data_IF_356322994614
#
_entry.id   IF_356322994614
#
_cell.length_a   1.000
_cell.length_b   1.000
_cell.length_c   1.000
_cell.angle_alpha   90.00
_cell.angle_beta   90.00
_cell.angle_gamma   90.00
#
_symmetry.space_group_name_H-M   'P 1'
#
loop_
_entity.id
_entity.type
_entity.pdbx_description
1 polymer ?
#
# COMPACT_ATOMS: atom_id res chain seq x y z
N UNK A 1 -8.35 9.57 4.06
CA UNK A 1 -7.76 10.83 3.29
C UNK A 1 -6.62 10.53 2.95
N UNK A 2 -5.98 9.42 2.56
CA UNK A 2 -4.99 8.85 1.48
C UNK A 2 -5.03 8.43 0.47
N UNK A 3 -6.76 7.38 0.96
CA UNK A 3 -7.54 6.90 -0.53
C UNK A 3 -8.48 8.10 -1.35
N UNK A 4 -8.40 8.34 -0.60
CA UNK A 4 -8.90 10.03 -1.61
C UNK A 4 -7.78 11.04 -2.31
N UNK A 5 -6.48 10.66 -2.55
CA UNK A 5 -5.43 11.13 -2.56
C UNK A 5 -4.45 12.46 -2.30
N UNK A 6 -5.23 12.54 -0.75
CA UNK A 6 -3.93 13.45 -0.04
C UNK A 6 -3.30 12.37 0.79
N UNK A 7 -2.50 13.70 1.68
CA UNK A 7 -2.05 13.51 2.79
C UNK A 7 -2.28 13.62 4.17
N UNK A 8 -1.95 13.53 5.00
CA UNK A 8 -2.22 13.67 6.51
C UNK A 8 -1.29 13.56 7.48
N UNK A 9 -1.13 14.39 8.21
CA UNK A 9 0.02 14.52 9.70
C UNK A 9 -0.89 14.59 10.99
N UNK A 10 -0.66 13.53 12.01
CA UNK A 10 -0.90 14.36 13.46
C UNK A 10 -0.43 15.35 13.80
N UNK A 11 -1.21 16.06 14.19
CA UNK A 11 -0.52 17.11 15.17
C UNK A 11 -0.76 17.57 16.53
N UNK A 12 0.43 17.80 17.33
CA UNK A 12 0.19 18.30 19.03
C UNK A 12 -0.18 19.39 18.89
N UNK A 13 -1.03 19.66 20.11
CA UNK A 13 -1.27 20.93 20.60
C UNK A 13 0.18 22.39 20.44
N UNK A 14 1.07 21.53 20.98
CA UNK A 14 2.27 22.40 20.85
C UNK A 14 2.44 22.87 19.82
N UNK A 15 2.98 21.25 18.56
CA UNK A 15 3.29 21.73 17.16
C UNK A 15 2.07 22.94 16.75
N UNK A 16 0.90 23.10 17.10
CA UNK A 16 -0.28 23.90 16.14
C UNK A 16 0.32 25.26 16.74
N UNK A 17 0.67 25.33 18.04
CA UNK A 17 0.46 26.74 18.68
C UNK A 17 2.16 27.30 18.20
N UNK A 18 2.97 27.06 18.31
CA UNK A 18 4.36 27.01 17.27
C UNK A 18 4.37 26.79 15.79
N UNK A 19 3.66 26.83 15.02
CA UNK A 19 3.38 26.99 13.50
C UNK A 19 2.89 28.55 13.45
N UNK A 20 3.73 28.38 11.94
CA UNK A 20 3.17 29.66 11.58
C UNK A 20 2.13 29.58 10.54
N UNK A 21 1.36 30.44 9.97
CA UNK A 21 0.01 30.73 9.25
C UNK A 21 -0.07 31.68 8.24
N UNK A 22 -0.17 31.53 7.15
CA UNK A 22 0.38 32.19 5.96
C UNK A 22 -0.30 31.20 4.88
N UNK A 23 -1.51 32.41 3.68
CA UNK A 23 -2.10 31.73 2.75
C UNK A 23 -2.61 30.75 3.31
N UNK A 24 -3.79 30.94 4.03
CA UNK A 24 -4.75 29.76 4.49
C UNK A 24 -3.63 28.24 4.72
N UNK A 25 -2.50 28.22 4.79
CA UNK A 25 -1.67 27.14 5.38
C UNK A 25 -1.03 27.27 6.80
N UNK A 26 -0.91 26.23 7.36
CA UNK A 26 0.11 25.80 8.50
C UNK A 26 1.25 25.23 8.25
N UNK A 27 2.42 26.10 8.37
CA UNK A 27 3.71 25.58 8.02
C UNK A 27 4.23 25.49 9.43
N UNK A 28 5.13 24.28 9.62
CA UNK A 28 6.00 23.61 10.20
C UNK A 28 7.23 22.75 10.12
N UNK A 29 8.43 23.55 10.33
CA UNK A 29 9.51 22.91 9.43
C UNK A 29 9.26 22.95 8.37
N UNK A 30 9.70 21.58 7.42
CA UNK A 30 9.36 21.58 5.76
C UNK A 30 8.05 21.59 5.58
N UNK A 31 6.64 21.09 6.65
CA UNK A 31 6.15 20.73 6.11
C UNK A 31 5.02 22.00 6.00
N UNK A 32 3.82 22.20 5.24
CA UNK A 32 2.90 22.86 4.62
C UNK A 32 1.28 22.03 4.38
N UNK A 33 0.62 22.67 5.70
CA UNK A 33 -0.72 21.93 5.29
C UNK A 33 -2.10 22.87 4.96
N UNK A 34 -2.96 22.09 4.44
CA UNK A 34 -4.26 23.06 3.75
C UNK A 34 -5.05 23.03 4.76
N UNK A 35 -5.85 22.21 5.70
CA UNK A 35 -6.92 21.85 6.29
C UNK A 35 -6.04 21.54 7.85
N UNK A 36 -7.02 21.83 9.13
CA UNK A 36 -6.56 21.35 10.29
C UNK A 36 -8.06 20.60 10.70
N UNK A 37 -8.15 19.40 10.53
CA UNK A 37 -9.40 18.54 11.19
C UNK A 37 -9.24 18.18 12.54
N UNK A 38 -9.64 18.54 13.40
CA UNK A 38 -10.17 17.80 14.93
C UNK A 38 -11.69 17.13 14.55
N UNK A 39 -11.11 15.49 15.24
CA UNK A 39 -12.08 14.20 14.94
C UNK A 39 -12.36 13.97 16.60
N UNK A 40 -13.68 14.39 16.52
CA UNK A 40 -14.26 14.52 18.02
C UNK A 40 -13.45 14.57 19.08
N UNK A 41 -12.69 15.85 18.71
CA UNK A 41 -11.95 16.37 20.07
C UNK A 41 -12.92 17.31 20.68
N UNK A 42 -13.51 17.35 22.12
CA UNK A 42 -13.99 17.56 23.21
C UNK A 42 -12.85 18.42 24.08
N UNK A 43 -11.46 18.26 24.38
CA UNK A 43 -10.84 18.62 25.16
C UNK A 43 -9.62 19.62 24.46
N UNK A 44 -9.43 20.83 24.56
CA UNK A 44 -8.01 21.46 23.98
C UNK A 44 -7.99 22.57 25.39
N UNK A 45 -6.54 22.72 25.28
CA UNK A 45 -5.99 24.21 25.51
C UNK A 45 -7.02 25.56 25.28
N UNK A 46 -6.92 26.57 25.54
CA UNK A 46 -7.58 27.77 25.58
C UNK A 46 -5.79 28.81 24.65
N UNK A 47 -4.56 28.18 24.56
CA UNK A 47 -4.05 28.75 23.88
C UNK A 47 -3.52 28.21 22.27
N UNK A 48 -4.76 26.61 22.23
CA UNK A 48 -4.55 25.77 20.86
C UNK A 48 -6.09 26.45 20.36
N UNK A 49 -6.69 26.93 20.67
CA UNK A 49 -8.01 27.98 20.37
C UNK A 49 -7.43 29.41 19.94
N UNK A 50 -6.64 29.86 20.74
CA UNK A 50 -5.87 30.69 19.99
C UNK A 50 -5.13 31.10 18.64
N UNK A 51 -4.49 29.31 18.86
CA UNK A 51 -3.70 29.03 17.55
C UNK A 51 -4.65 28.95 16.39
N UNK A 52 -5.65 28.69 16.58
CA UNK A 52 -6.99 28.22 15.45
C UNK A 52 -7.30 29.47 14.86
N UNK A 53 -7.64 30.46 15.78
CA UNK A 53 -7.85 31.65 15.75
C UNK A 53 -7.06 32.45 14.72
N UNK A 54 -5.68 32.12 14.95
CA UNK A 54 -4.46 32.90 14.24
C UNK A 54 -4.41 32.13 12.61
N UNK A 55 -5.01 30.64 12.50
CA UNK A 55 -5.13 30.49 11.48
C UNK A 55 -6.30 30.79 10.53
N UNK A 56 -7.03 30.79 11.38
CA UNK A 56 -8.62 30.87 10.48
C UNK A 56 -8.46 32.43 10.03
N UNK A 57 -7.63 33.75 10.59
CA UNK A 57 -7.15 35.23 10.58
C UNK A 57 -6.05 34.85 9.53
N UNK A 58 -5.51 33.90 9.01
CA UNK A 58 -4.69 34.20 7.89
C UNK A 58 -5.48 33.04 6.75
N UNK A 59 -6.67 33.06 6.71
CA UNK A 59 -7.58 32.13 5.44
C UNK A 59 -7.11 30.44 5.80
N UNK A 60 -6.87 30.25 6.55
CA UNK A 60 -7.18 28.41 7.12
C UNK A 60 -8.36 28.20 7.32
N UNK A 61 -8.69 26.66 6.88
CA UNK A 61 -9.70 26.41 7.09
C UNK A 61 -10.04 25.22 8.25
N UNK A 62 -10.62 25.06 8.84
CA UNK A 62 -10.80 24.04 10.27
C UNK A 62 -11.96 23.45 10.39
N UNK A 63 -11.84 22.47 10.51
CA UNK A 63 -13.03 21.34 10.68
C UNK A 63 -13.13 20.39 11.85
N UNK A 64 -14.30 21.10 12.54
CA UNK A 64 -15.16 19.96 14.14
C UNK A 64 -15.68 19.08 13.29
N UNK A 65 -14.66 18.22 13.34
CA UNK A 65 -15.87 16.64 13.09
C UNK A 65 -16.60 15.76 13.97
N UNK A 66 -17.77 15.75 14.43
CA UNK A 66 -18.26 15.46 15.31
C UNK A 66 -18.66 16.39 16.27
N UNK A 67 -18.11 16.00 16.98
CA UNK A 67 -17.69 17.23 18.58
C UNK A 67 -16.90 18.31 18.51
N UNK A 68 -17.70 19.38 18.71
CA UNK A 68 -17.00 21.07 19.41
C UNK A 68 -16.10 20.57 20.48
N UNK A 69 -15.04 21.47 20.41
CA UNK A 69 -14.30 21.73 22.01
C UNK A 69 -15.27 22.59 22.87
N UNK A 70 -15.18 21.84 24.35
CA UNK A 70 -15.91 22.47 25.53
C UNK A 70 -15.35 21.96 26.48
N UNK A 71 -14.35 21.26 26.65
CA UNK A 71 -13.61 21.23 28.02
C UNK A 71 -12.22 21.26 27.97
N UNK A 72 -11.90 22.18 29.13
CA UNK A 72 -10.21 22.44 28.90
C UNK A 72 -9.56 21.32 29.69
N UNK A 73 -8.23 20.91 29.36
CA UNK A 73 -7.52 19.77 29.56
C UNK A 73 -6.74 19.95 31.31
N UNK A 74 -7.18 18.75 31.89
CA UNK A 74 -6.88 18.23 33.45
C UNK A 74 -7.20 19.42 34.44
N UNK A 75 -7.16 19.60 35.33
CA UNK A 75 -7.85 20.53 36.56
C UNK A 75 -8.08 21.54 36.42
N UNK A 76 -7.88 22.37 34.93
CA UNK A 76 -8.15 23.32 34.77
C UNK A 76 -9.67 23.98 34.51
N UNK A 77 -10.50 22.83 34.02
CA UNK A 77 -11.46 21.96 33.94
C UNK A 77 -12.72 22.34 34.89
N UNK A 78 -12.13 22.39 36.37
CA UNK A 78 -12.34 22.06 37.47
C UNK A 78 -12.58 23.75 38.08
N UNK A 79 -11.69 24.59 37.44
CA UNK A 79 -11.56 25.80 37.51
C UNK A 79 -11.95 27.38 36.59
N UNK A 80 -13.39 26.71 36.24
CA UNK A 80 -14.22 27.44 34.83
C UNK A 80 -13.80 27.48 33.35
N UNK A 81 -12.04 26.94 33.30
CA UNK A 81 -11.41 26.13 32.12
C UNK A 81 -12.61 25.68 31.15
N UNK A 82 -13.21 24.84 31.50
CA UNK A 82 -14.55 24.76 30.28
C UNK A 82 -15.55 25.48 29.60
N UNK A 83 -16.16 26.22 30.65
CA UNK A 83 -16.65 27.48 30.47
C UNK A 83 -15.79 28.48 29.60
N UNK A 84 -14.30 28.89 29.31
CA UNK A 84 -13.67 29.77 29.19
C UNK A 84 -14.04 29.27 27.48
N UNK A 85 -13.36 27.66 27.16
CA UNK A 85 -13.47 26.81 25.73
C UNK A 85 -14.21 27.06 25.25
N UNK A 86 -15.53 26.38 25.83
CA UNK A 86 -16.81 26.98 25.33
C UNK A 86 -17.00 28.02 24.50
N UNK A 87 -16.93 29.16 25.35
CA UNK A 87 -16.93 30.76 24.70
C UNK A 87 -16.08 31.07 24.07
N UNK A 88 -15.11 30.67 24.02
CA UNK A 88 -13.59 31.02 22.59
C UNK A 88 -14.58 29.99 21.48
N UNK A 89 -14.54 28.55 21.22
CA UNK A 89 -14.87 27.68 20.36
C UNK A 89 -15.92 28.60 19.82
N UNK A 90 -17.20 29.01 20.41
CA UNK A 90 -18.12 29.51 20.33
C UNK A 90 -17.98 31.01 19.23
N UNK A 91 -17.02 31.89 19.87
CA UNK A 91 -16.73 32.83 19.41
C UNK A 91 -15.97 32.83 18.07
N UNK A 92 -14.64 32.23 18.16
CA UNK A 92 -14.38 31.86 16.86
C UNK A 92 -15.14 31.30 15.43
N UNK A 93 -16.10 30.15 16.07
CA UNK A 93 -17.00 29.80 15.19
C UNK A 93 -18.12 31.32 14.68
N UNK A 94 -18.32 32.25 15.44
CA UNK A 94 -19.46 33.09 14.89
C UNK A 94 -17.99 34.34 13.72
N UNK A 95 -17.11 34.31 14.68
CA UNK A 95 -15.91 35.04 14.21
C UNK A 95 -15.78 34.64 12.50
N UNK A 96 -15.70 33.51 11.99
CA UNK A 96 -14.95 32.94 10.84
C UNK A 96 -15.93 32.06 10.45
N UNK A 97 -17.50 32.03 10.10
CA UNK A 97 -18.49 31.44 10.04
C UNK A 97 -18.00 30.43 8.70
N UNK A 98 -17.52 31.00 7.86
CA UNK A 98 -16.73 30.44 6.48
C UNK A 98 -15.43 29.42 6.55
N UNK A 99 -14.76 29.37 7.59
CA UNK A 99 -13.43 28.86 7.67
C UNK A 99 -13.52 27.97 8.66
N UNK A 100 -14.52 28.42 10.26
CA UNK A 100 -14.15 27.08 11.06
C UNK A 100 -15.39 26.60 11.44
N UNK A 101 -15.62 25.13 10.51
CA UNK A 101 -16.72 24.04 10.44
C UNK A 101 -17.26 23.19 11.07
N UNK A 102 -18.45 22.98 11.72
CA UNK A 102 -18.81 21.74 12.87
C UNK A 102 -19.08 21.22 11.05
N UNK A 103 -18.89 19.57 11.24
CA UNK A 103 -18.90 18.26 10.24
C UNK A 103 -19.59 17.61 10.81
N UNK A 104 -20.72 16.65 9.89
CA UNK A 104 -21.06 15.69 10.93
C UNK A 104 -19.61 14.59 10.58
N UNK A 105 -20.15 13.72 11.82
CA UNK A 105 -18.47 12.23 11.68
C UNK A 105 -19.30 11.68 10.85
N UNK A 106 -18.52 11.17 10.01
CA UNK A 106 -18.27 9.82 9.32
C UNK A 106 -18.88 9.02 9.71
N UNK A 107 -20.36 8.27 8.88
CA UNK A 107 -20.76 7.13 9.59
C UNK A 107 -19.94 5.81 9.48
N UNK A 108 -20.29 4.60 10.29
CA UNK A 108 -19.18 3.53 9.83
C UNK A 108 -18.96 2.95 8.87
N UNK A 109 -17.94 2.54 8.30
CA UNK A 109 -18.22 2.10 6.96
C UNK A 109 -18.14 2.93 5.69
N UNK A 110 -18.25 4.25 5.78
CA UNK A 110 -18.65 6.06 5.01
C UNK A 110 -17.61 6.79 5.01
N UNK A 111 -15.99 6.32 5.60
CA UNK A 111 -15.51 7.64 5.33
C UNK A 111 -14.56 7.92 4.60
N UNK A 112 -14.29 6.95 3.35
CA UNK A 112 -14.07 7.29 1.96
C UNK A 112 -15.03 8.31 1.46
N UNK A 113 -15.91 7.89 1.17
CA UNK A 113 -16.93 8.99 0.53
C UNK A 113 -17.70 9.94 1.33
N UNK A 114 -17.37 10.07 2.59
CA UNK A 114 -17.63 11.30 3.74
C UNK A 114 -16.36 12.04 3.35
N UNK A 115 -15.35 11.63 3.25
CA UNK A 115 -14.02 12.47 3.30
C UNK A 115 -13.81 13.16 1.56
N UNK A 116 -14.49 12.28 0.41
CA UNK A 116 -14.25 13.05 -0.75
C UNK A 116 -15.62 14.07 -0.81
N UNK A 117 -16.82 13.97 -0.63
CA UNK A 117 -17.92 15.08 0.14
C UNK A 117 -17.28 16.26 0.51
N UNK A 118 -16.22 16.21 1.55
CA UNK A 118 -15.87 17.04 2.27
C UNK A 118 -14.60 17.92 1.26
N UNK A 119 -13.90 16.92 0.69
CA UNK A 119 -12.97 17.67 -0.43
C UNK A 119 -13.46 18.92 -1.56
N UNK A 120 -14.58 18.02 -1.67
CA UNK A 120 -15.70 18.41 -2.71
C UNK A 120 -16.03 19.98 -2.87
N UNK A 121 -17.21 19.32 -1.34
CA UNK A 121 -17.62 20.83 -0.32
C UNK A 121 -16.74 22.02 -0.56
N UNK A 122 -15.87 21.47 0.22
CA UNK A 122 -14.75 22.72 0.80
C UNK A 122 -13.91 22.84 -0.11
N UNK A 123 -13.48 22.44 -1.02
CA UNK A 123 -12.33 22.44 -2.48
C UNK A 123 -10.63 22.43 -1.97
N UNK A 124 -10.88 20.93 -1.05
CA UNK A 124 -9.88 20.64 -0.19
C UNK A 124 -8.87 19.87 -1.36
N UNK A 125 -8.48 20.87 -2.36
CA UNK A 125 -7.77 19.63 -3.62
C UNK A 125 -6.41 19.07 -3.17
N UNK A 126 -6.56 17.96 -3.44
CA UNK A 126 -5.87 16.77 -2.99
C UNK A 126 -4.49 16.74 -4.16
N UNK A 127 -3.35 15.98 -3.78
CA UNK A 127 -2.42 15.83 -4.52
C UNK A 127 -2.61 15.05 -6.03
N UNK A 128 -2.78 14.16 -5.41
CA UNK A 128 -3.99 13.23 -6.87
C UNK A 128 -5.58 13.35 -6.86
N UNK A 129 -5.96 13.64 -7.61
CA UNK A 129 -7.43 13.44 -7.44
C UNK A 129 -7.76 11.86 -8.05
N UNK A 130 -8.46 10.84 -7.02
CA UNK A 130 -8.88 9.70 -7.23
C UNK A 130 -9.87 9.91 -7.41
N UNK A 131 -10.67 8.85 -8.75
CA UNK A 131 -12.47 9.32 -8.89
C UNK A 131 -13.02 8.34 -8.63
N UNK A 132 -12.44 7.06 -8.38
CA UNK A 132 -13.46 5.53 -7.64
C UNK A 132 -12.26 5.27 -6.44
N UNK A 133 -11.77 6.26 -5.38
CA UNK A 133 -11.34 5.77 -3.94
C UNK A 133 -11.49 4.24 -3.77
N UNK A 134 -10.42 3.46 -3.66
CA UNK A 134 -10.66 2.00 -2.91
C UNK A 134 -10.16 1.97 -2.03
N UNK A 135 -10.70 0.72 -0.59
CA UNK A 135 -10.57 1.25 0.16
C UNK A 135 -8.98 -0.11 0.67
N UNK A 136 -8.38 -0.43 0.07
CA UNK A 136 -7.34 -0.87 0.63
C UNK A 136 -6.35 -1.05 -0.94
N UNK A 137 -6.38 0.95 -1.17
CA UNK A 137 -5.03 1.88 -1.83
C UNK A 137 -4.95 2.37 -1.19
N UNK A 138 -3.81 2.47 -0.68
CA UNK A 138 -3.17 4.20 -0.10
C UNK A 138 -2.16 4.86 -1.11
N UNK A 139 -2.28 5.82 -0.78
CA UNK A 139 -1.17 6.51 -1.85
C UNK A 139 -0.50 7.78 -0.73
N UNK A 140 0.64 8.24 -0.97
CA UNK A 140 1.50 9.29 -0.50
C UNK A 140 1.89 9.68 -1.69
N UNK A 141 2.81 11.15 -0.81
CA UNK A 141 2.98 12.27 -2.42
C UNK A 141 4.23 12.59 -1.66
N UNK A 142 5.10 12.92 -1.81
CA UNK A 142 6.39 13.79 -1.43
C UNK A 142 6.83 14.47 -2.43
N UNK A 143 7.73 15.77 -2.21
CA UNK A 143 8.41 16.41 -2.71
C UNK A 143 9.86 16.29 -2.19
N UNK A 144 10.51 15.92 -3.29
CA UNK A 144 12.56 16.16 -3.36
C UNK A 144 12.81 16.94 -4.14
N UNK A 145 13.22 18.56 -4.27
CA UNK A 145 13.77 19.37 -5.26
C UNK A 145 12.67 19.76 -6.34
N UNK A 146 13.07 19.21 -7.77
CA UNK A 146 12.26 19.62 -8.29
C UNK A 146 11.34 18.46 -8.64
N UNK A 147 11.07 16.99 -7.77
CA UNK A 147 10.76 15.88 -8.25
C UNK A 147 9.25 16.05 -7.25
N UNK A 148 8.35 15.51 -8.03
CA UNK A 148 6.83 14.95 -7.48
C UNK A 148 7.04 13.53 -7.35
N UNK A 149 6.82 12.70 -6.11
CA UNK A 149 6.79 11.25 -6.04
C UNK A 149 5.76 10.66 -5.54
N UNK A 150 5.26 10.06 -6.00
CA UNK A 150 3.95 9.57 -5.75
C UNK A 150 4.42 7.89 -5.41
N UNK A 151 3.77 7.41 -4.31
CA UNK A 151 4.01 5.83 -4.09
C UNK A 151 2.31 5.33 -3.88
N UNK A 152 1.66 4.27 -4.19
CA UNK A 152 0.86 4.11 -4.56
C UNK A 152 0.99 2.14 -4.24
N UNK A 153 -0.06 2.23 -3.08
CA UNK A 153 -0.05 0.61 -2.77
C UNK A 153 -1.39 0.29 -2.39
N UNK A 154 -1.44 -1.25 -3.08
CA UNK A 154 -2.51 -1.69 -2.61
C UNK A 154 -2.47 -3.11 -1.59
N UNK A 155 -2.82 -3.28 -0.69
CA UNK A 155 -2.70 -3.74 0.61
C UNK A 155 -4.04 -5.20 0.73
N UNK A 156 -4.57 -5.07 -0.14
CA UNK A 156 -5.37 -6.62 -0.55
C UNK A 156 -4.49 -7.34 -0.75
N UNK A 157 -4.55 -8.81 -0.44
CA UNK A 157 -4.44 -9.68 -0.71
C UNK A 157 -4.71 -10.70 -1.66
N UNK A 158 -6.21 -10.26 -2.44
CA UNK A 158 -6.76 -10.80 -3.49
C UNK A 158 -7.92 -9.95 -4.24
N UNK A 159 -7.43 -9.17 -4.06
CA UNK A 159 -8.51 -7.72 -5.03
C UNK A 159 -7.18 -7.04 -5.41
N UNK A 160 -7.55 -6.49 -7.26
CA UNK A 160 -6.89 -6.05 -7.92
C UNK A 160 -7.71 -4.91 -7.83
N UNK A 161 -7.13 -3.70 -8.10
CA UNK A 161 -7.87 -2.33 -8.22
C UNK A 161 -7.30 -1.60 -9.52
N UNK A 162 -8.37 -0.73 -10.44
CA UNK A 162 -7.73 0.14 -11.04
C UNK A 162 -8.33 1.39 -10.65
N UNK A 163 -7.63 2.66 -10.61
CA UNK A 163 -7.57 3.63 -10.45
C UNK A 163 -7.65 4.79 -11.66
N UNK A 164 -8.47 5.79 -11.41
CA UNK A 164 -9.01 6.72 -12.41
C UNK A 164 -8.12 8.28 -11.83
N UNK A 165 -7.06 8.34 -12.27
CA UNK A 165 -6.08 9.33 -11.66
C UNK A 165 -5.91 10.56 -12.42
N UNK A 166 -5.76 11.82 -11.10
CA UNK A 166 -5.55 13.10 -12.37
C UNK A 166 -4.58 13.55 -11.07
N UNK A 167 -3.13 13.94 -11.45
CA UNK A 167 -2.40 14.50 -10.72
C UNK A 167 -2.42 16.50 -10.40
N UNK A 168 -2.82 17.06 -9.60
CA UNK A 168 -2.71 18.09 -9.33
C UNK A 168 -1.28 18.55 -8.80
N UNK A 169 -0.58 18.74 -10.35
CA UNK A 169 0.76 19.22 -10.11
C UNK A 169 1.31 20.19 -11.42
N UNK A 170 2.32 21.08 -11.61
CA UNK A 170 2.59 21.42 -12.28
C UNK A 170 3.62 20.47 -13.02
N UNK A 171 3.21 20.41 -14.46
CA UNK A 171 4.36 19.56 -15.11
C UNK A 171 5.56 20.40 -15.68
N UNK A 172 5.44 21.80 -16.39
CA UNK A 172 7.10 22.32 -16.43
C UNK A 172 8.07 21.73 -17.27
N UNK A 173 7.16 21.09 -18.21
CA UNK A 173 8.05 20.00 -18.99
C UNK A 173 8.57 18.75 -18.56
N UNK A 174 8.35 18.56 -17.20
CA UNK A 174 8.50 17.21 -16.50
C UNK A 174 7.07 16.20 -17.32
N UNK A 175 7.57 15.03 -17.03
CA UNK A 175 7.32 13.66 -17.46
C UNK A 175 6.72 12.76 -16.54
N UNK A 176 5.93 11.62 -16.25
CA UNK A 176 5.57 10.67 -15.31
C UNK A 176 6.56 9.99 -15.66
N UNK A 177 6.78 8.78 -15.15
CA UNK A 177 8.19 8.04 -14.81
C UNK A 177 7.58 6.85 -14.18
N UNK A 178 7.86 5.70 -14.42
CA UNK A 178 7.80 4.53 -13.33
C UNK A 178 9.50 4.13 -13.28
N UNK A 179 9.12 4.29 -11.95
CA UNK A 179 10.12 3.95 -11.05
C UNK A 179 10.10 2.74 -10.37
N UNK A 180 11.15 1.20 -10.66
CA UNK A 180 10.84 0.55 -9.86
C UNK A 180 12.29 0.22 -8.55
N UNK A 181 11.70 0.08 -7.32
CA UNK A 181 12.51 0.42 -6.17
C UNK A 181 13.40 -1.07 -5.89
N UNK A 182 12.82 -2.02 -6.22
CA UNK A 182 13.33 -3.60 -6.40
C UNK A 182 14.36 -3.23 -6.86
N UNK A 183 14.88 -2.95 -8.79
CA UNK A 183 15.82 -3.34 -9.63
C UNK A 183 16.77 -1.99 -9.63
N UNK A 184 15.98 -0.47 -9.45
CA UNK A 184 16.49 0.76 -9.07
C UNK A 184 15.96 1.09 -11.02
N UNK A 185 15.29 0.39 -11.76
CA UNK A 185 14.98 0.85 -12.89
C UNK A 185 13.98 1.93 -13.61
N UNK A 186 14.09 2.76 -14.39
CA UNK A 186 13.30 3.93 -14.42
C UNK A 186 12.86 4.01 -16.10
N UNK A 187 11.45 4.02 -16.04
CA UNK A 187 11.02 4.28 -17.30
C UNK A 187 9.42 5.32 -17.44
N UNK A 188 10.01 5.97 -18.88
CA UNK A 188 8.93 7.01 -19.36
C UNK A 188 7.66 6.28 -19.37
N UNK A 189 6.37 6.89 -19.02
CA UNK A 189 5.01 6.15 -19.42
C UNK A 189 4.84 7.54 -20.57
N UNK A 190 3.82 6.66 -21.35
CA UNK A 190 2.95 7.50 -22.55
C UNK A 190 2.58 8.84 -21.77
N UNK A 191 3.17 9.77 -23.19
CA UNK A 191 2.23 10.96 -22.58
C UNK A 191 0.51 11.06 -22.47
N UNK A 192 0.06 11.13 -20.87
CA UNK A 192 -0.93 11.48 -20.67
C UNK A 192 -1.15 12.82 -20.02
N UNK A 193 -0.49 13.34 -19.94
CA UNK A 193 -0.50 14.91 -19.19
C UNK A 193 -0.66 14.50 -17.87
N UNK A 194 -1.50 14.73 -16.97
CA UNK A 194 -1.81 14.69 -15.27
C UNK A 194 -2.61 13.57 -15.39
N UNK A 195 -2.64 12.89 -16.25
CA UNK A 195 -4.09 11.96 -16.14
C UNK A 195 -3.32 10.19 -16.62
N UNK A 196 -3.50 9.24 -15.22
CA UNK A 196 -3.11 7.80 -15.14
C UNK A 196 -4.39 6.95 -14.98
N UNK A 197 -4.79 5.78 -15.77
CA UNK A 197 -5.44 4.39 -15.21
C UNK A 197 -4.31 3.69 -14.57
N UNK A 198 -4.58 3.65 -13.16
CA UNK A 198 -3.66 2.90 -12.45
C UNK A 198 -4.11 1.80 -12.15
N UNK A 199 -3.34 0.81 -12.66
CA UNK A 199 -4.07 -0.39 -12.30
C UNK A 199 -2.44 -1.24 -11.45
N UNK A 200 -3.43 -1.77 -10.04
CA UNK A 200 -2.60 -2.22 -9.25
C UNK A 200 -2.98 -3.59 -8.70
N UNK A 201 -2.47 -4.77 -8.74
CA UNK A 201 -2.43 -6.41 -8.08
C UNK A 201 -2.34 -6.45 -6.70
N UNK A 202 -2.86 -7.59 -6.33
CA UNK A 202 -3.28 -7.77 -5.13
C UNK A 202 -1.39 -7.33 -4.44
N UNK A 203 -1.77 -6.99 -3.32
CA UNK A 203 -0.37 -6.36 -2.57
C UNK A 203 0.85 -5.53 -3.67
N UNK A 204 0.28 -5.56 -4.86
CA UNK A 204 1.82 -4.13 -5.18
C UNK A 204 1.11 -2.99 -4.64
N UNK A 205 3.19 -2.83 -5.20
CA UNK A 205 2.50 -1.24 -5.45
C UNK A 205 3.37 -0.69 -6.25
N UNK A 206 3.23 1.14 -6.63
CA UNK A 206 3.56 1.95 -7.90
C UNK A 206 3.99 2.86 -7.37
N UNK A 207 5.82 3.25 -8.23
CA UNK A 207 6.33 4.67 -7.51
C UNK A 207 6.25 5.13 -8.86
N UNK A 208 5.41 6.54 -8.98
CA UNK A 208 5.50 7.23 -9.76
C UNK A 208 6.23 8.63 -9.77
N UNK A 209 6.94 8.91 -10.32
CA UNK A 209 7.83 10.35 -10.11
C UNK A 209 8.13 11.13 -11.21
N UNK A 210 7.71 11.99 -10.88
CA UNK A 210 7.24 13.22 -12.12
C UNK A 210 9.24 14.15 -12.00
N UNK A 211 9.52 14.25 -12.77
CA UNK A 211 10.50 14.76 -13.48
C UNK A 211 10.78 14.68 -14.97
N UNK A 212 11.74 15.79 -15.27
CA UNK A 212 12.44 16.26 -16.75
C UNK A 212 12.63 14.65 -17.62
N UNK A 213 12.45 14.61 -18.88
CA UNK A 213 12.46 13.32 -19.42
C UNK A 213 13.91 13.49 -19.94
N UNK A 214 14.40 12.25 -20.25
CA UNK A 214 16.10 12.13 -20.65
C UNK A 214 15.62 11.28 -21.83
N UNK A 215 17.09 11.79 -22.72
CA UNK A 215 16.68 11.77 -23.93
C UNK A 215 17.64 9.67 -24.07
N UNK A 216 16.42 9.21 -24.65
CA UNK A 216 16.88 7.87 -25.10
C UNK A 216 16.70 6.92 -23.69
N UNK A 217 15.76 7.55 -22.88
CA UNK A 217 15.02 6.95 -21.72
C UNK A 217 14.26 5.50 -22.24
N UNK A 218 14.79 4.31 -21.83
CA UNK A 218 13.56 3.21 -21.57
C UNK A 218 12.35 3.69 -21.43
N UNK A 219 10.85 3.21 -22.40
CA UNK A 219 9.61 3.59 -22.09
C UNK A 219 8.73 2.12 -21.62
N UNK A 220 7.97 2.53 -21.00
CA UNK A 220 6.61 1.41 -20.25
C UNK A 220 5.38 2.09 -20.16
N UNK A 221 4.42 1.05 -20.18
CA UNK A 221 3.46 1.20 -20.19
C UNK A 221 3.07 1.22 -18.86
N UNK A 222 1.84 1.94 -18.01
CA UNK A 222 0.97 2.05 -16.58
C UNK A 222 0.55 1.16 -16.46
N UNK A 223 0.03 -0.31 -17.60
CA UNK A 223 -0.16 -1.24 -17.45
C UNK A 223 0.40 -2.51 -18.06
N UNK A 224 1.53 -2.90 -17.76
CA UNK A 224 2.20 -3.94 -18.24
C UNK A 224 1.94 -5.02 -17.48
N UNK A 225 0.05 -5.35 -17.73
CA UNK A 225 0.29 -6.82 -17.37
C UNK A 225 0.18 -8.01 -18.38
N UNK A 226 0.39 -9.00 -18.09
CA UNK A 226 1.01 -10.40 -19.12
C UNK A 226 -0.71 -10.42 -19.53
N UNK A 227 -1.22 -9.85 -20.31
CA UNK A 227 -2.20 -9.74 -21.17
C UNK A 227 -2.08 -11.34 -22.10
N UNK A 228 -3.00 -11.97 -22.66
CA UNK A 228 -3.71 -13.34 -23.49
C UNK A 228 -4.13 -14.39 -22.80
N UNK A 229 -3.86 -15.35 -23.45
CA UNK A 229 -4.48 -16.58 -22.79
C UNK A 229 -3.14 -17.34 -22.53
N UNK A 230 -2.85 -17.92 -20.92
CA UNK A 230 -2.03 -18.41 -20.73
C UNK A 230 -2.02 -19.64 -20.57
N UNK A 231 -1.22 -20.70 -21.24
CA UNK A 231 -1.28 -22.17 -21.56
C UNK A 231 -0.87 -22.74 -19.62
N UNK A 232 -1.63 -23.13 -19.25
CA UNK A 232 -1.13 -24.10 -18.35
C UNK A 232 -0.97 -25.45 -18.71
N UNK A 233 0.60 -25.59 -17.60
CA UNK A 233 1.29 -27.03 -17.86
C UNK A 233 0.90 -27.79 -16.92
N UNK A 234 0.49 -29.16 -17.05
CA UNK A 234 0.42 -29.78 -15.95
C UNK A 234 1.60 -30.73 -16.00
N UNK A 235 2.76 -30.79 -15.18
CA UNK A 235 3.81 -31.48 -14.84
C UNK A 235 3.73 -32.24 -13.64
N UNK A 236 4.81 -33.40 -13.56
CA UNK A 236 5.59 -34.13 -12.94
C UNK A 236 6.36 -33.28 -11.86
N UNK A 237 6.32 -33.38 -10.65
CA UNK A 237 6.99 -32.64 -9.68
C UNK A 237 7.75 -33.19 -8.79
N UNK A 238 8.85 -33.19 -8.67
CA UNK A 238 9.67 -33.68 -7.62
C UNK A 238 9.48 -32.81 -6.18
N UNK A 239 9.23 -32.54 -4.87
CA UNK A 239 9.41 -31.84 -3.96
C UNK A 239 10.06 -32.39 -3.02
N UNK A 240 11.09 -31.21 -2.47
CA UNK A 240 11.82 -31.55 -1.28
C UNK A 240 11.53 -30.51 -0.32
N UNK A 241 10.59 -30.83 0.71
CA UNK A 241 10.18 -30.01 2.14
C UNK A 241 11.83 -29.80 2.84
N UNK A 242 12.43 -28.97 3.24
CA UNK A 242 13.45 -28.58 4.02
C UNK A 242 12.83 -27.91 4.90
N UNK A 243 12.15 -28.52 6.30
CA UNK A 243 12.14 -28.20 7.35
C UNK A 243 12.90 -27.52 8.34
N UNK A 244 12.57 -26.38 9.18
CA UNK A 244 12.90 -25.47 10.24
C UNK A 244 14.15 -26.04 11.25
N UNK A 245 13.15 -27.13 11.51
CA UNK A 245 14.23 -27.82 12.48
C UNK A 245 15.02 -29.02 11.93
N UNK A 246 15.31 -28.80 10.75
CA UNK A 246 16.02 -30.06 9.89
C UNK A 246 15.68 -31.15 9.20
N UNK A 247 14.27 -31.66 9.48
CA UNK A 247 13.49 -32.95 8.98
C UNK A 247 13.70 -32.44 7.51
N UNK A 248 13.82 -33.32 6.87
CA UNK A 248 13.73 -33.31 5.35
C UNK A 248 12.43 -34.60 4.80
N UNK A 249 11.95 -34.22 4.10
CA UNK A 249 10.93 -34.76 3.56
C UNK A 249 10.84 -34.72 1.91
N UNK A 250 10.52 -35.98 1.36
CA UNK A 250 11.10 -35.87 -0.58
C UNK A 250 9.37 -36.66 -0.33
N UNK A 251 8.54 -36.04 -1.78
CA UNK A 251 7.63 -36.48 -2.55
C UNK A 251 7.73 -36.24 -3.78
N UNK A 252 7.30 -37.11 -4.48
CA UNK A 252 6.61 -36.93 -6.00
C UNK A 252 4.71 -36.35 -6.34
N UNK A 253 4.42 -35.39 -7.09
CA UNK A 253 3.25 -35.25 -7.50
C UNK A 253 3.29 -34.34 -8.55
N UNK A 254 2.45 -34.98 -9.20
CA UNK A 254 1.59 -34.47 -10.31
C UNK A 254 -0.07 -33.45 -10.30
N UNK A 255 -0.30 -33.32 -8.64
CA UNK A 255 -0.95 -32.47 -8.23
C UNK A 255 -0.69 -31.44 -7.19
N UNK A 256 -0.41 -29.88 -7.62
CA UNK A 256 -0.26 -28.95 -6.44
C UNK A 256 -0.83 -28.46 -5.60
N UNK A 257 -0.93 -27.94 -4.67
CA UNK A 257 -1.58 -28.08 -3.17
C UNK A 257 -0.83 -27.17 -2.07
N UNK A 258 -1.69 -26.52 -1.04
CA UNK A 258 -1.82 -25.77 -0.40
C UNK A 258 -1.38 -26.66 1.02
N UNK A 259 0.33 -26.33 1.31
CA UNK A 259 0.38 -27.32 2.42
C UNK A 259 -0.29 -27.33 3.74
N UNK A 260 -0.68 -25.91 4.08
CA UNK A 260 -1.44 -25.65 5.06
C UNK A 260 -2.48 -25.71 5.29
N UNK A 261 -3.21 -26.63 3.97
CA UNK A 261 -4.57 -27.61 4.36
C UNK A 261 -4.23 -28.54 4.53
N UNK A 262 -3.17 -29.24 4.35
CA UNK A 262 -2.66 -30.37 4.53
C UNK A 262 -1.62 -30.96 5.88
N UNK A 263 -3.13 -31.51 6.47
CA UNK A 263 -2.45 -31.83 8.30
C UNK A 263 -1.20 -32.53 8.73
N UNK A 264 -0.78 -33.28 7.65
CA UNK A 264 0.38 -33.70 8.12
C UNK A 264 2.10 -32.19 7.96
N UNK A 265 1.31 -31.13 7.04
CA UNK A 265 2.32 -30.19 6.87
C UNK A 265 1.74 -28.82 7.57
N UNK A 266 0.83 -28.51 8.24
CA UNK A 266 0.09 -27.94 8.93
C UNK A 266 1.14 -27.07 9.78
N UNK A 267 2.57 -27.43 10.30
CA UNK A 267 3.00 -26.81 11.07
C UNK A 267 4.45 -26.84 10.20
N UNK A 268 4.26 -26.82 8.85
CA UNK A 268 5.46 -26.64 8.24
C UNK A 268 6.14 -25.42 7.84
N UNK A 269 7.07 -25.20 8.46
CA UNK A 269 7.98 -23.82 7.91
C UNK A 269 9.79 -23.80 7.60
N UNK A 270 9.61 -23.55 6.23
CA UNK A 270 11.01 -23.65 5.66
C UNK A 270 11.08 -23.45 4.47
N UNK A 271 12.31 -24.39 3.56
CA UNK A 271 12.18 -23.94 2.13
C UNK A 271 11.64 -25.41 1.26
N UNK A 272 10.86 -25.08 0.65
CA UNK A 272 10.25 -26.12 -0.46
C UNK A 272 10.97 -25.82 -2.16
N UNK A 273 11.39 -26.74 -2.06
CA UNK A 273 12.07 -27.07 -3.50
C UNK A 273 11.42 -27.78 -4.73
N UNK A 274 10.51 -27.56 -5.81
CA UNK A 274 10.29 -28.07 -6.32
C UNK A 274 10.75 -28.15 -8.10
N UNK A 275 11.00 -29.53 -8.25
CA UNK A 275 11.63 -29.64 -9.39
C UNK A 275 11.22 -30.24 -10.51
N UNK A 276 11.12 -29.90 -11.82
CA UNK A 276 10.49 -30.82 -13.32
C UNK A 276 11.32 -30.40 -14.28
N UNK A 277 11.28 -30.94 -15.43
CA UNK A 277 11.25 -30.46 -16.31
C UNK A 277 10.22 -29.77 -17.52
N UNK A 278 10.69 -29.09 -18.54
CA UNK A 278 9.67 -28.55 -18.98
C UNK A 278 10.05 -28.48 -20.11
N UNK A 279 9.01 -29.27 -21.48
CA UNK A 279 9.06 -29.28 -23.05
C UNK A 279 8.44 -28.11 -23.73
N UNK A 280 9.53 -26.75 -24.25
CA UNK A 280 9.28 -25.82 -24.47
C UNK A 280 9.32 -25.55 -26.75
N UNK A 281 8.16 -25.28 -27.55
CA UNK A 281 9.22 -24.70 -28.75
C UNK A 281 9.50 -23.32 -28.90
N UNK A 282 10.59 -23.19 -30.03
CA UNK A 282 10.69 -21.83 -30.07
C UNK A 282 9.71 -20.42 -29.81
N UNK A 283 9.74 -19.56 -29.01
CA UNK A 283 9.18 -18.86 -29.22
C UNK A 283 7.37 -18.78 -28.77
N UNK A 284 7.37 -20.05 -27.87
CA UNK A 284 6.29 -20.50 -26.95
C UNK A 284 6.01 -19.63 -25.55
N UNK A 285 6.47 -19.39 -25.33
CA UNK A 285 7.20 -18.87 -23.43
C UNK A 285 7.96 -17.63 -23.32
N UNK A 286 7.26 -16.96 -23.13
CA UNK A 286 8.35 -15.41 -22.50
C UNK A 286 8.42 -15.21 -21.25
N UNK A 287 7.43 -15.73 -20.50
CA UNK A 287 6.65 -15.44 -18.88
C UNK A 287 6.21 -16.38 -18.55
N UNK A 288 6.73 -16.99 -17.16
CA UNK A 288 6.15 -17.54 -16.43
C UNK A 288 5.30 -17.27 -15.56
N UNK A 289 4.23 -17.56 -15.14
CA UNK A 289 3.34 -17.62 -13.61
C UNK A 289 3.33 -18.77 -12.67
N UNK A 290 3.04 -18.71 -11.52
CA UNK A 290 3.30 -19.93 -10.61
C UNK A 290 1.96 -19.10 -9.71
N UNK A 291 1.33 -19.80 -9.27
CA UNK A 291 0.46 -19.71 -8.14
C UNK A 291 1.16 -20.27 -6.89
N UNK A 292 1.91 -18.98 -6.04
CA UNK A 292 2.19 -19.53 -4.65
C UNK A 292 1.83 -18.82 -3.57
N UNK A 293 1.48 -19.44 -2.78
CA UNK A 293 1.00 -18.73 -1.76
C UNK A 293 1.50 -18.64 -0.10
N UNK A 294 1.52 -17.39 0.21
CA UNK A 294 2.28 -16.50 1.12
C UNK A 294 4.23 -16.85 1.22
N UNK A 295 4.78 -17.21 0.49
CA UNK A 295 6.23 -17.55 0.53
C UNK A 295 6.82 -16.57 -0.58
N UNK A 296 8.22 -16.70 -0.24
CA UNK A 296 9.36 -15.87 -1.44
C UNK A 296 9.50 -16.84 -2.25
N UNK A 297 9.64 -16.46 -3.50
CA UNK A 297 10.01 -17.76 -4.52
C UNK A 297 11.42 -17.17 -5.25
N UNK A 298 11.94 -18.61 -5.52
CA UNK A 298 13.31 -18.36 -6.44
C UNK A 298 13.07 -19.52 -8.14
N UNK A 299 12.70 -18.34 -9.22
CA UNK A 299 12.48 -19.34 -9.87
C UNK A 299 14.05 -19.68 -10.53
N UNK A 300 14.56 -20.49 -10.94
CA UNK A 300 16.08 -21.30 -11.70
C UNK A 300 15.40 -21.82 -13.29
N UNK A 301 15.94 -21.98 -13.91
CA UNK A 301 15.75 -22.23 -15.57
C UNK A 301 16.99 -22.91 -15.80
N UNK A 302 17.35 -23.77 -16.43
CA UNK A 302 18.65 -24.57 -16.92
C UNK A 302 19.82 -24.64 -15.79
N UNK A 303 19.35 -24.34 -14.77
CA UNK A 303 20.41 -23.70 -13.49
C UNK A 303 20.33 -22.10 -13.20
N UNK A 304 20.09 -21.64 -14.52
CA UNK A 304 20.38 -20.08 -13.75
C UNK A 304 19.01 -19.12 -13.54
N UNK A 305 19.21 -18.59 -12.70
CA UNK A 305 18.46 -17.84 -12.06
C UNK A 305 17.70 -17.05 -12.60
N UNK A 306 16.24 -16.89 -12.78
CA UNK A 306 15.72 -15.71 -13.68
C UNK A 306 14.73 -14.75 -12.11
N UNK A 307 14.41 -15.17 -11.38
CA UNK A 307 14.33 -13.88 -10.16
C UNK A 307 14.18 -14.37 -9.17
N UNK A 308 13.61 -13.18 -8.21
CA UNK A 308 13.16 -13.90 -6.70
C UNK A 308 11.77 -12.56 -7.12
N UNK A 309 10.70 -13.39 -6.28
CA UNK A 309 9.54 -12.53 -6.03
C UNK A 309 9.18 -13.01 -4.68
N UNK A 310 8.52 -11.76 -4.02
CA UNK A 310 8.36 -11.72 -2.84
C UNK A 310 6.48 -10.95 -2.57
N UNK A 311 6.45 -10.48 -3.44
CA UNK A 311 4.36 -10.09 -3.46
C UNK A 311 3.66 -9.92 -4.55
N UNK A 312 3.12 -10.32 -4.78
CA UNK A 312 2.28 -9.58 -6.13
C UNK A 312 1.77 -10.96 -6.80
N UNK A 313 2.51 -11.32 -7.97
CA UNK A 313 1.78 -12.47 -8.97
C UNK A 313 3.50 -13.20 -9.33
N UNK A 314 3.34 -14.10 -8.80
CA UNK A 314 4.85 -14.84 -9.11
C UNK A 314 5.20 -14.99 -10.94
N UNK A 315 5.85 -14.09 -11.26
CA UNK A 315 5.99 -13.84 -12.69
C UNK A 315 7.30 -13.85 -12.91
N UNK A 316 7.71 -14.52 -13.90
CA UNK A 316 9.28 -14.41 -14.46
C UNK A 316 9.36 -14.24 -15.83
N UNK A 317 10.35 -13.45 -16.15
CA UNK A 317 10.97 -13.17 -17.43
C UNK A 317 11.76 -14.52 -17.91
N UNK A 318 11.65 -15.39 -19.11
CA UNK A 318 12.43 -16.40 -19.07
C UNK A 318 12.50 -16.47 -20.74
N UNK A 319 12.49 -15.80 -21.15
CA UNK A 319 12.54 -15.78 -22.72
C UNK A 319 14.05 -16.18 -22.91
N UNK A 320 14.84 -15.78 -22.37
CA UNK A 320 16.15 -15.55 -22.84
C UNK A 320 16.85 -16.60 -22.07
N UNK A 321 16.27 -17.43 -20.95
CA UNK A 321 16.92 -19.11 -20.83
C UNK A 321 16.45 -20.06 -20.82
N UNK A 322 15.42 -19.93 -21.47
CA UNK A 322 15.00 -21.19 -22.45
C UNK A 322 15.61 -21.60 -23.56
N UNK A 323 15.53 -22.93 -23.97
CA UNK A 323 15.99 -23.52 -24.94
C UNK A 323 14.85 -24.31 -25.42
N UNK A 324 15.06 -24.68 -27.12
CA UNK A 324 13.73 -25.65 -27.95
C UNK A 324 14.18 -26.92 -27.16
N UNK A 325 13.10 -27.58 -26.86
CA UNK A 325 12.99 -28.78 -26.02
C UNK A 325 12.95 -28.75 -24.54
N UNK A 326 13.71 -29.58 -23.70
CA UNK A 326 13.59 -29.75 -22.73
C UNK A 326 14.64 -28.83 -21.29
N UNK A 327 13.71 -28.29 -20.39
CA UNK A 327 14.59 -27.51 -19.69
C UNK A 327 14.03 -27.62 -18.55
N UNK A 328 15.42 -27.31 -17.85
CA UNK A 328 15.08 -27.91 -16.06
C UNK A 328 14.28 -26.35 -15.41
N UNK A 329 13.33 -26.88 -14.79
CA UNK A 329 13.36 -26.28 -13.83
C UNK A 329 13.22 -26.50 -12.31
N UNK A 330 13.42 -25.37 -11.48
CA UNK A 330 13.98 -25.50 -10.04
C UNK A 330 13.14 -24.30 -9.04
N UNK A 331 12.11 -24.11 -8.68
CA UNK A 331 11.70 -23.47 -8.38
C UNK A 331 11.52 -23.38 -6.52
N UNK A 332 12.35 -22.92 -5.94
CA UNK A 332 12.52 -22.68 -4.20
C UNK A 332 11.59 -21.46 -3.64
N UNK A 333 10.59 -22.12 -3.08
CA UNK A 333 9.77 -21.31 -1.94
C UNK A 333 10.51 -21.08 -0.77
N UNK A 334 10.36 -20.36 -0.19
CA UNK A 334 10.97 -19.92 1.52
C UNK A 334 9.78 -19.47 2.27
N UNK A 335 9.11 -20.66 3.15
CA UNK A 335 7.92 -19.70 4.25
C UNK A 335 8.28 -18.70 5.31
N UNK A 336 7.38 -18.50 5.53
CA UNK A 336 7.51 -17.59 6.93
C UNK A 336 7.75 -18.30 8.30
N UNK A 337 8.27 -18.46 9.43
CA UNK A 337 8.01 -18.86 10.65
C UNK A 337 6.66 -19.51 10.94
N UNK A 338 5.69 -18.76 10.58
CA UNK A 338 4.24 -18.66 11.34
C UNK A 338 3.27 -19.79 11.83
N UNK A 339 3.30 -20.54 10.78
CA UNK A 339 2.98 -21.92 11.00
C UNK A 339 3.49 -22.67 11.86
N UNK A 340 4.89 -23.09 11.71
CA UNK A 340 5.42 -23.43 12.97
C UNK A 340 5.75 -23.16 14.55
N UNK A 341 5.73 -21.73 14.42
CA UNK A 341 5.42 -20.63 16.02
C UNK A 341 3.97 -21.25 16.30
N UNK A 342 3.14 -21.84 15.54
CA UNK A 342 1.46 -21.84 16.08
C UNK A 342 1.21 -23.52 16.60
N UNK A 343 2.73 -24.07 16.00
CA UNK A 343 2.70 -25.90 16.75
C UNK A 343 3.17 -26.13 18.00
N UNK A 344 3.57 -24.54 18.63
CA UNK A 344 4.87 -24.58 19.56
C UNK A 344 3.98 -24.35 20.80
N UNK A 345 3.11 -25.24 21.13
CA UNK A 345 1.77 -25.07 22.09
C UNK A 345 2.16 -24.84 23.82
N UNK A 346 3.87 -25.52 23.94
CA UNK A 346 3.71 -25.58 25.19
C UNK A 346 4.69 -24.32 25.50
N UNK A 347 4.99 -23.60 24.60
CA UNK A 347 5.95 -22.69 24.96
C UNK A 347 4.92 -21.06 25.30
N UNK A 348 5.30 -20.62 26.00
CA UNK A 348 4.78 -19.97 26.86
C UNK A 348 4.61 -18.26 25.55
N UNK A 349 5.96 -17.88 25.55
CA UNK A 349 5.78 -16.98 24.53
C UNK A 349 4.62 -16.88 22.93
N UNK A 350 4.96 -18.28 22.46
CA UNK A 350 4.67 -18.70 21.15
C UNK A 350 2.67 -18.75 21.83
N UNK A 351 2.23 -19.34 23.04
CA UNK A 351 1.17 -19.80 22.93
C UNK A 351 0.54 -18.13 22.68
N UNK A 352 1.00 -17.08 23.98
CA UNK A 352 0.68 -15.79 24.09
C UNK A 352 0.49 -14.63 22.75
N UNK A 353 1.68 -15.20 21.98
CA UNK A 353 1.59 -14.81 21.00
C UNK A 353 0.63 -14.96 19.73
N UNK A 354 -0.18 -16.29 19.76
CA UNK A 354 -0.93 -17.15 19.21
C UNK A 354 -2.34 -16.99 19.20
N UNK A 355 -2.61 -16.86 20.65
CA UNK A 355 -3.58 -16.15 21.29
C UNK A 355 -4.37 -15.26 21.76
N UNK A 356 -3.17 -14.05 21.05
CA UNK A 356 -3.79 -12.01 20.79
C UNK A 356 -5.03 -11.98 20.42
N UNK A 357 -5.25 -10.70 20.75
CA UNK A 357 -6.49 -10.53 20.36
C UNK A 357 -6.99 -11.04 18.73
N UNK A 358 -5.98 -11.04 18.01
CA UNK A 358 -6.35 -11.35 16.71
C UNK A 358 -5.73 -12.51 17.20
N UNK A 359 -6.84 -13.89 16.87
CA UNK A 359 -5.84 -15.74 17.09
C UNK A 359 -5.50 -15.71 15.54
N UNK A 360 -4.38 -16.32 15.62
CA UNK A 360 -3.50 -16.81 14.67
C UNK A 360 -3.71 -17.71 14.03
N UNK A 361 -4.07 -18.35 12.78
CA UNK A 361 -3.96 -19.24 12.25
C UNK A 361 -3.20 -19.95 11.50
N UNK A 362 -3.21 -21.28 10.77
CA UNK A 362 -2.30 -21.88 9.97
C UNK A 362 -2.20 -20.89 8.11
N UNK A 363 -1.43 -20.33 8.04
CA UNK A 363 -1.32 -19.91 6.31
C UNK A 363 -1.21 -20.26 5.62
N UNK A 364 -1.95 -20.67 4.35
CA UNK A 364 -1.52 -21.08 3.05
C UNK A 364 -0.31 -21.17 3.26
N UNK A 365 0.86 -21.70 2.21
CA UNK A 365 1.89 -21.98 1.73
C UNK A 365 2.31 -23.12 0.38
N UNK A 366 2.90 -22.92 -0.19
CA UNK A 366 3.34 -23.41 -1.19
C UNK A 366 3.24 -23.49 -2.53
N UNK A 367 2.94 -24.23 -3.61
CA UNK A 367 2.82 -24.08 -4.85
C UNK A 367 1.62 -24.76 -5.33
N UNK A 368 0.15 -24.03 -5.78
CA UNK A 368 -1.21 -24.43 -6.21
C UNK A 368 -1.53 -24.60 -7.34
N UNK A 369 -0.66 -23.67 -8.22
CA UNK A 369 -0.77 -24.13 -9.49
C UNK A 369 0.58 -23.55 -10.80
N UNK A 370 0.72 -24.01 -11.45
CA UNK A 370 1.42 -23.38 -12.08
C UNK A 370 2.69 -24.71 -13.03
N UNK A 371 3.51 -24.09 -13.88
CA UNK A 371 3.49 -22.72 -14.74
C UNK A 371 2.09 -22.57 -15.40
N UNK A 372 1.98 -20.69 -15.32
CA UNK A 372 0.77 -21.13 -16.61
C UNK A 372 1.94 -20.12 -17.77
N UNK A 373 2.10 -20.48 -18.78
CA UNK A 373 3.11 -19.86 -19.95
C UNK A 373 2.54 -18.40 -20.81
N UNK A 374 3.10 -17.72 -20.88
CA UNK A 374 2.73 -16.31 -21.94
C UNK A 374 3.41 -16.28 -22.48
N UNK A 375 3.31 -15.80 -24.17
CA UNK A 375 3.50 -15.43 -24.80
C UNK A 375 4.01 -13.58 -24.78
N UNK A 376 5.14 -13.43 -25.62
CA UNK A 376 5.54 -11.91 -25.81
C UNK A 376 4.25 -11.13 -26.77
#
# INVERSE_FOLDING_TARGET
VHQNGGGCDYLTESILQRSTFADGRIEYGDRSYKALLLLEVETISPETLAAIGRYAAAGGKVFFVGSTPSKAPGLAGLEGGDKEVQRLTADLMKQYPDRILHVEAPRKGHLIGWYKELQQKYGLTPAVRIDNPQAFVNQNHYKAGNLDIFFFANYSLTEAYTLDTEFNIDLRGRRMWLWDPMTGERALLPDTGTRLKLHLEPTESRLLVFDKPVRGAATATADARLEGPAERRALHWNVTLNHYDGTVTELETDRLFDLGKEKRFESFSGQIVYRTTLDVRPGECAHMEFGVENCVSELYVNGVKAGTVWHGRHVYDVAKLLRPGKNELKLVLTTTLGNYMLSLKENPTMVKWSNFKYKQVVNPCGLTWGPDLYRD
#
